data_IF_521973598910
#
_entry.id   IF_521973598910
#
_cell.length_a   1.000
_cell.length_b   1.000
_cell.length_c   1.000
_cell.angle_alpha   90.00
_cell.angle_beta   90.00
_cell.angle_gamma   90.00
#
_symmetry.space_group_name_H-M   'P 1'
#
loop_
_entity.id
_entity.type
_entity.pdbx_description
1 polymer ?
#
# COMPACT_ATOMS: atom_id res chain seq x y z
N UNK A 1 12.88 -6.58 -1.62
CA UNK A 1 12.81 -7.50 -2.88
C UNK A 1 13.92 -7.34 -3.31
N UNK A 2 14.24 -8.25 -3.62
CA UNK A 2 16.54 -8.34 -4.49
C UNK A 2 15.40 -7.76 -6.04
N UNK A 3 15.40 -6.62 -6.42
CA UNK A 3 14.84 -6.44 -7.59
C UNK A 3 15.56 -6.79 -9.26
N UNK A 4 16.96 -6.97 -8.99
CA UNK A 4 17.57 -7.36 -9.96
C UNK A 4 17.39 -9.08 -10.24
N UNK A 5 17.38 -9.58 -8.94
CA UNK A 5 17.15 -11.38 -9.21
C UNK A 5 15.59 -11.49 -10.23
N UNK A 6 15.97 -12.79 -10.47
CA UNK A 6 14.86 -13.20 -11.41
C UNK A 6 13.53 -13.76 -9.98
N UNK A 7 13.57 -14.01 -8.94
CA UNK A 7 13.20 -14.16 -7.91
C UNK A 7 12.42 -13.32 -7.29
N UNK A 8 13.37 -11.89 -7.05
CA UNK A 8 12.54 -11.23 -6.25
C UNK A 8 11.92 -9.90 -7.65
N UNK A 9 12.34 -10.07 -8.80
CA UNK A 9 10.97 -9.76 -9.71
C UNK A 9 9.99 -10.91 -10.01
N UNK A 10 9.71 -11.96 -9.90
CA UNK A 10 8.93 -13.01 -9.71
C UNK A 10 7.88 -12.65 -8.72
N UNK A 11 8.47 -12.02 -7.93
CA UNK A 11 7.60 -11.86 -6.21
C UNK A 11 6.90 -10.78 -6.44
N UNK A 12 7.41 -9.53 -6.86
CA UNK A 12 6.90 -8.23 -7.43
C UNK A 12 6.11 -8.21 -7.96
N UNK A 13 5.82 -9.03 -8.89
CA UNK A 13 4.78 -9.15 -10.34
C UNK A 13 3.74 -9.86 -9.72
N UNK A 14 3.94 -10.93 -8.61
CA UNK A 14 2.73 -11.15 -7.96
C UNK A 14 1.51 -9.90 -7.05
N UNK A 15 2.48 -8.83 -6.62
CA UNK A 15 1.85 -8.11 -5.48
C UNK A 15 1.26 -7.23 -6.38
N UNK A 16 -0.14 -7.11 -6.48
CA UNK A 16 -1.15 -5.43 -6.75
C UNK A 16 -1.25 -4.48 -5.85
N UNK A 17 -1.45 -3.20 -6.65
CA UNK A 17 -1.76 -2.43 -5.18
C UNK A 17 -3.00 -1.38 -5.87
N UNK A 18 -3.73 -1.18 -4.67
CA UNK A 18 -4.87 -0.34 -5.74
C UNK A 18 -5.11 0.89 -5.13
N UNK A 19 -5.55 2.00 -5.84
CA UNK A 19 -6.30 3.25 -4.86
C UNK A 19 -7.53 3.08 -4.43
N UNK A 20 -7.95 2.62 -3.10
CA UNK A 20 -9.37 2.01 -3.05
C UNK A 20 -9.83 0.63 -3.10
N UNK A 21 -10.85 0.40 -3.49
CA UNK A 21 -11.10 -0.61 -3.24
C UNK A 21 -11.59 -1.42 -4.72
N UNK A 22 -11.44 -1.81 -5.35
CA UNK A 22 -12.00 -2.07 -6.50
C UNK A 22 -12.91 -3.37 -6.40
N UNK A 23 -14.40 -2.81 -7.69
CA UNK A 23 -15.37 -3.35 -7.82
C UNK A 23 -15.06 -5.45 -8.17
N UNK A 24 -15.77 -5.62 -7.39
CA UNK A 24 -15.99 -7.17 -6.78
C UNK A 24 -14.74 -7.98 -5.68
N UNK A 25 -14.11 -6.72 -4.77
CA UNK A 25 -13.18 -6.97 -4.07
C UNK A 25 -13.67 -6.77 -2.24
N UNK A 26 -15.06 -6.00 -2.57
CA UNK A 26 -15.89 -5.80 -1.03
C UNK A 26 -16.13 -6.43 -0.36
N UNK A 27 -16.59 -7.36 -0.33
CA UNK A 27 -16.81 -8.33 0.58
C UNK A 27 -15.60 -9.53 0.84
N UNK A 28 -14.61 -9.36 -0.08
CA UNK A 28 -12.91 -10.26 0.50
C UNK A 28 -12.87 -9.60 1.88
N UNK A 29 -12.73 -11.02 2.50
CA UNK A 29 -11.53 -10.77 3.96
C UNK A 29 -10.55 -10.05 4.00
N UNK A 30 -10.73 -9.36 4.56
CA UNK A 30 -8.91 -7.88 4.85
C UNK A 30 -8.60 -8.78 6.05
N UNK A 31 -7.02 -8.38 5.57
CA UNK A 31 -6.23 -8.62 7.00
C UNK A 31 -5.22 -7.59 7.22
N UNK A 32 -5.22 -7.22 8.16
CA UNK A 32 -4.52 -5.93 8.57
C UNK A 32 -3.26 -6.73 9.47
N UNK A 33 -2.42 -6.10 9.14
CA UNK A 33 -0.61 -6.65 10.34
C UNK A 33 -0.79 -5.59 11.49
N UNK A 34 -0.88 -5.97 12.63
CA UNK A 34 -0.84 -5.38 13.85
C UNK A 34 0.79 -4.90 14.27
N UNK A 35 1.47 -5.32 13.59
CA UNK A 35 3.33 -4.60 13.62
C UNK A 35 3.07 -3.39 12.34
N UNK A 36 2.56 -3.28 11.93
CA UNK A 36 2.77 -2.10 10.98
C UNK A 36 1.29 -1.16 11.37
N UNK A 37 1.06 -1.23 12.32
CA UNK A 37 -0.06 0.75 12.77
C UNK A 37 0.60 1.26 13.26
N UNK A 38 0.27 2.20 12.83
CA UNK A 38 0.84 3.70 13.66
C UNK A 38 0.64 3.84 15.01
N UNK A 39 1.64 3.66 16.55
CA UNK A 39 1.77 4.00 16.90
C UNK A 39 2.06 5.47 18.16
N UNK A 40 2.81 6.48 17.38
CA UNK A 40 2.72 7.70 17.57
C UNK A 40 1.35 8.82 17.38
N UNK A 41 1.28 9.72 18.10
CA UNK A 41 0.39 10.83 17.55
C UNK A 41 0.12 11.16 15.76
N UNK A 42 -1.13 11.32 16.12
CA UNK A 42 -1.30 11.55 14.60
C UNK A 42 -0.56 12.91 13.67
N UNK A 43 -0.26 13.35 14.52
CA UNK A 43 0.34 14.93 14.41
C UNK A 43 2.38 14.54 13.45
N UNK A 44 2.18 13.21 13.80
CA UNK A 44 3.87 12.87 13.30
C UNK A 44 3.91 12.41 12.20
N UNK A 45 2.44 11.80 11.41
CA UNK A 45 2.27 11.45 10.58
C UNK A 45 1.46 11.93 9.25
N UNK A 46 1.75 11.74 7.81
CA UNK A 46 0.87 12.68 6.79
C UNK A 46 0.17 11.10 6.01
N UNK A 47 -0.96 11.57 5.66
CA UNK A 47 -1.34 10.16 4.41
C UNK A 47 -0.71 10.33 3.18
N UNK A 48 -0.79 9.22 2.88
CA UNK A 48 -0.29 9.08 1.04
C UNK A 48 -0.86 9.53 -0.16
N UNK A 49 -2.25 10.12 0.20
CA UNK A 49 -3.41 10.62 -0.50
C UNK A 49 -2.73 12.21 -0.06
N UNK A 50 -2.39 12.76 0.94
CA UNK A 50 -2.32 14.40 0.63
C UNK A 50 -0.74 14.53 -0.03
N UNK A 51 0.13 13.68 0.25
CA UNK A 51 1.70 13.39 -0.39
C UNK A 51 0.62 13.45 -1.99
N UNK A 52 0.45 12.70 -2.37
CA UNK A 52 0.05 12.50 -3.56
C UNK A 52 -0.19 13.27 -4.67
N UNK A 53 -1.17 14.12 -3.73
CA UNK A 53 -2.00 15.90 -3.97
C UNK A 53 -0.85 16.85 -4.70
N UNK A 54 -0.05 16.91 -3.46
CA UNK A 54 0.94 17.64 -3.37
C UNK A 54 2.14 17.61 -4.67
N UNK A 55 2.34 16.27 -5.09
CA UNK A 55 2.85 15.86 -6.14
C UNK A 55 2.36 15.84 -7.75
N UNK A 56 1.07 16.47 -7.22
CA UNK A 56 0.16 16.45 -8.59
C UNK A 56 -0.51 15.39 -9.78
N UNK A 57 -0.59 14.42 -8.25
CA UNK A 57 -1.62 13.15 -8.73
C UNK A 57 -2.80 13.28 -8.66
N UNK A 58 -3.49 13.93 -9.50
CA UNK A 58 -5.33 14.28 -9.34
C UNK A 58 -6.11 12.73 -9.91
#
# INVERSE_FOLDING_TARGET
>A
LPRTKPSGAAALRRLRTYVGVPSGFGASKKTSFDNAKITRPIANYTSMSELAKEVGWN
#
